data_IF_188739379928
#
_entry.id   IF_188739379928
#
_cell.length_a   1.000
_cell.length_b   1.000
_cell.length_c   1.000
_cell.angle_alpha   90.00
_cell.angle_beta   90.00
_cell.angle_gamma   90.00
#
_symmetry.space_group_name_H-M   'P 1'
#
loop_
_entity.id
_entity.type
_entity.pdbx_description
1 polymer ?
#
# COMPACT_ATOMS: atom_id res chain seq x y z
N UNK A 1 -21.06 -7.33 -0.61
CA UNK A 1 -19.66 -8.06 -0.47
C UNK A 1 -18.48 -6.45 -0.03
N UNK A 2 -17.41 -6.50 0.43
CA UNK A 2 -16.82 -5.35 0.57
C UNK A 2 -15.69 -5.14 -0.54
N UNK A 3 -15.54 -4.01 -0.97
CA UNK A 3 -14.33 -4.05 -1.70
C UNK A 3 -13.30 -4.92 -1.81
N UNK A 4 -13.07 -5.05 -0.50
CA UNK A 4 -11.58 -6.06 -0.15
C UNK A 4 -11.87 -7.63 -0.92
N UNK A 5 -13.11 -7.99 -0.46
CA UNK A 5 -13.74 -9.47 -1.28
C UNK A 5 -13.15 -9.23 -2.54
N UNK A 6 -14.21 -8.27 -2.80
CA UNK A 6 -14.04 -8.58 -4.33
C UNK A 6 -12.98 -8.49 -5.29
N UNK A 7 -11.65 -7.74 -4.89
CA UNK A 7 -10.44 -7.32 -5.06
C UNK A 7 -9.31 -8.61 -4.91
N UNK A 8 -9.60 -9.58 -3.77
CA UNK A 8 -9.54 -10.80 -3.90
C UNK A 8 -9.93 -11.82 -4.34
N UNK A 9 -11.43 -11.75 -4.86
CA UNK A 9 -12.14 -12.93 -5.78
C UNK A 9 -10.96 -12.37 -7.01
N UNK A 10 -10.99 -11.45 -7.41
CA UNK A 10 -10.14 -11.38 -8.59
C UNK A 10 -8.54 -11.28 -8.75
N UNK A 11 -7.92 -12.02 -7.60
CA UNK A 11 -6.35 -12.37 -7.31
C UNK A 11 -6.00 -13.50 -8.33
N UNK A 12 -4.72 -13.21 -8.88
CA UNK A 12 -3.95 -14.01 -9.58
C UNK A 12 -2.79 -14.21 -9.58
N UNK A 13 -3.00 -15.49 -9.80
CA UNK A 13 -1.34 -15.91 -9.39
C UNK A 13 -0.99 -16.55 -7.93
N UNK A 14 -0.05 -16.53 -7.90
CA UNK A 14 0.59 -16.90 -6.57
C UNK A 14 0.35 -15.45 -5.17
N UNK A 15 0.45 -15.68 -4.14
CA UNK A 15 0.18 -15.26 -3.25
C UNK A 15 1.43 -14.97 -2.73
N UNK A 16 2.11 -13.88 -2.45
CA UNK A 16 3.46 -13.59 -1.74
C UNK A 16 3.21 -13.23 -0.18
N UNK A 17 3.70 -13.80 0.29
CA UNK A 17 3.35 -13.51 1.97
C UNK A 17 4.77 -13.09 2.53
N UNK A 18 5.16 -11.36 3.29
CA UNK A 18 6.40 -10.99 3.61
C UNK A 18 6.14 -11.22 5.21
N UNK A 19 7.14 -11.47 5.92
CA UNK A 19 6.75 -11.89 7.34
C UNK A 19 8.01 -11.42 8.54
N UNK A 20 7.73 -10.70 9.75
CA UNK A 20 8.93 -10.44 10.22
C UNK A 20 8.36 -10.45 11.76
N UNK A 21 9.13 -10.68 12.36
CA UNK A 21 9.02 -10.83 13.90
C UNK A 21 7.70 -10.06 14.50
N UNK A 22 7.62 -8.94 13.76
CA UNK A 22 6.33 -7.59 14.47
C UNK A 22 4.93 -7.98 13.59
N UNK A 23 5.11 -8.34 12.40
CA UNK A 23 4.02 -8.43 11.32
C UNK A 23 4.13 -9.25 10.04
N UNK A 24 3.29 -9.30 9.65
CA UNK A 24 2.32 -10.02 8.05
C UNK A 24 1.96 -9.58 7.57
N UNK A 25 2.34 -9.40 6.02
CA UNK A 25 1.54 -9.25 5.24
C UNK A 25 1.69 -10.01 3.82
N UNK A 26 -0.17 -10.16 2.88
CA UNK A 26 0.59 -10.25 2.21
C UNK A 26 0.19 -9.84 0.44
N UNK A 27 0.83 -10.24 -0.35
CA UNK A 27 0.53 -9.48 -1.49
C UNK A 27 -0.18 -10.18 -2.81
N UNK A 28 -0.72 -9.54 -3.23
CA UNK A 28 -1.63 -10.36 -4.58
C UNK A 28 -1.80 -9.62 -5.66
N UNK A 29 -1.70 -10.16 -6.87
CA UNK A 29 -1.76 -8.69 -8.26
C UNK A 29 -3.09 -9.79 -8.38
N UNK A 30 -3.70 -8.40 -8.43
CA UNK A 30 -5.37 -8.36 -9.01
C UNK A 30 -5.65 -7.51 -9.83
N UNK A 31 -6.25 -8.68 -10.93
CA UNK A 31 -6.46 -8.18 -12.60
C UNK A 31 -7.92 -7.35 -12.13
N UNK A 32 -7.98 -6.16 -12.72
CA UNK A 32 -9.48 -5.44 -12.99
C UNK A 32 -9.73 -4.94 -14.13
N UNK A 33 -10.98 -4.27 -14.42
CA UNK A 33 -11.69 -3.43 -15.91
C UNK A 33 -10.65 -2.37 -16.32
N UNK A 34 -9.78 -2.11 -15.24
CA UNK A 34 -8.73 -0.73 -15.50
C UNK A 34 -7.24 -1.22 -15.66
N UNK A 35 -6.77 -2.43 -15.68
CA UNK A 35 -5.54 -2.60 -15.39
C UNK A 35 -5.36 -3.90 -13.79
N UNK A 36 -4.13 -3.66 -14.38
CA UNK A 36 -3.43 -4.63 -12.68
C UNK A 36 -3.32 -3.63 -11.10
N UNK A 37 -3.88 -4.24 -10.60
CA UNK A 37 -3.54 -3.46 -9.23
C UNK A 37 -2.68 -4.61 -8.31
N UNK A 38 -1.51 -4.51 -7.27
CA UNK A 38 -1.12 -4.84 -6.57
C UNK A 38 -2.34 -5.16 -5.06
N UNK A 39 -2.63 -5.94 -4.45
CA UNK A 39 -3.03 -5.88 -3.42
C UNK A 39 -2.20 -6.36 -1.84
N UNK A 40 -2.00 -5.20 -1.21
CA UNK A 40 -1.37 -5.87 0.00
C UNK A 40 -2.13 -5.69 1.43
N UNK A 41 -2.24 -6.64 2.12
CA UNK A 41 -2.77 -6.98 3.06
C UNK A 41 -2.31 -6.92 4.48
N UNK A 42 -2.46 -6.78 5.61
CA UNK A 42 -2.05 -7.18 6.67
C UNK A 42 -3.35 -7.83 7.53
N UNK A 43 -3.34 -9.01 7.68
CA UNK A 43 -4.59 -10.05 8.12
C UNK A 43 -4.59 -9.51 9.81
N UNK A 44 -2.83 -9.52 10.24
CA UNK A 44 -3.14 -8.52 11.66
C UNK A 44 -3.85 -7.77 12.26
N UNK A 45 -3.84 -6.56 11.17
CA UNK A 45 -4.44 -4.96 11.61
C UNK A 45 -6.06 -4.70 10.38
N UNK A 46 -6.45 -5.81 9.69
CA UNK A 46 -7.16 -5.42 8.93
C UNK A 46 -7.31 -4.37 7.89
N UNK A 47 -6.07 -4.36 8.15
CA UNK A 47 -5.48 -2.90 6.78
C UNK A 47 -5.28 -3.19 5.71
N UNK A 48 -5.42 -2.39 4.29
CA UNK A 48 -5.30 -2.73 3.06
C UNK A 48 -4.86 -1.56 2.26
N UNK A 49 -3.99 -2.13 0.96
CA UNK A 49 -3.75 -1.24 -0.10
C UNK A 49 -4.18 -1.68 -0.93
N UNK A 50 -4.53 -1.12 -2.43
CA UNK A 50 -4.32 -1.94 -3.75
C UNK A 50 -3.81 -0.73 -4.25
N UNK A 51 -2.97 -0.87 -4.90
CA UNK A 51 -2.03 0.25 -5.74
C UNK A 51 -1.93 -0.04 -7.35
N UNK A 52 -2.20 0.46 -8.43
CA UNK A 52 -2.23 0.25 -9.22
C UNK A 52 -0.61 0.46 -10.13
N UNK A 53 -0.06 0.24 -10.95
CA UNK A 53 1.67 0.90 -11.74
C UNK A 53 1.69 2.26 -11.28
N UNK A 54 0.79 3.18 -11.82
CA UNK A 54 2.07 4.27 -11.39
C UNK A 54 2.05 5.04 -10.05
N UNK A 55 1.00 4.46 -9.26
CA UNK A 55 0.71 4.25 -7.36
C UNK A 55 1.96 3.75 -7.18
N UNK A 56 2.21 2.73 -7.68
CA UNK A 56 3.49 2.05 -7.31
C UNK A 56 5.01 2.84 -7.99
N UNK A 57 5.12 2.92 -9.04
CA UNK A 57 5.96 4.19 -9.89
C UNK A 57 6.39 4.86 -8.82
N UNK A 58 5.30 5.94 -8.51
CA UNK A 58 5.21 7.14 -7.81
C UNK A 58 5.91 6.62 -6.15
N UNK A 59 6.17 5.75 -5.46
CA UNK A 59 6.53 5.51 -4.57
C UNK A 59 8.35 5.25 -4.22
N UNK A 60 8.35 4.62 -5.59
CA UNK A 60 9.88 4.75 -6.03
C UNK A 60 10.74 5.69 -6.43
N UNK A 61 9.77 6.97 -6.83
CA UNK A 61 10.05 8.35 -6.85
C UNK A 61 10.30 9.05 -5.75
N UNK A 62 10.16 8.88 -4.70
CA UNK A 62 10.34 9.76 -3.52
C UNK A 62 11.74 8.73 -2.68
N UNK A 63 12.55 10.64 -2.44
CA UNK A 63 13.76 10.15 -1.61
C UNK A 63 13.28 9.80 -0.32
N UNK A 64 14.53 8.75 0.10
CA UNK A 64 14.78 7.94 1.53
C UNK A 64 13.92 8.92 2.38
N UNK A 65 14.15 10.31 2.65
CA UNK A 65 13.55 10.91 3.76
C UNK A 65 11.64 10.93 3.80
N UNK A 66 11.57 11.23 2.69
CA UNK A 66 9.61 11.18 2.47
C UNK A 66 9.20 9.90 2.54
N UNK A 67 10.25 8.57 1.97
CA UNK A 67 9.52 7.11 1.99
C UNK A 67 9.22 7.01 3.93
N UNK A 68 10.65 7.66 4.46
CA UNK A 68 10.57 7.09 5.80
C UNK A 68 9.28 7.61 6.26
N UNK A 69 9.28 8.69 6.09
CA UNK A 69 8.20 10.18 7.05
C UNK A 69 6.69 9.34 6.32
N UNK A 70 6.67 9.08 5.18
CA UNK A 70 5.19 7.81 5.12
C UNK A 70 5.11 7.10 5.82
N UNK A 71 6.15 5.97 6.11
CA UNK A 71 5.56 5.05 6.89
C UNK A 71 6.03 5.15 8.88
N UNK A 72 6.61 5.87 9.19
CA UNK A 72 7.06 6.17 10.03
C UNK A 72 5.63 7.36 10.90
N UNK A 73 5.16 7.96 10.20
CA UNK A 73 4.27 9.29 10.95
C UNK A 73 2.78 8.57 9.86
N UNK A 74 2.60 7.50 10.39
CA UNK A 74 1.12 6.85 9.35
C UNK A 74 0.05 7.92 9.60
N UNK A 75 -0.73 8.47 8.87
CA UNK A 75 -1.74 9.62 9.49
C UNK A 75 -1.88 10.87 9.30
N UNK A 76 -0.24 11.07 9.61
CA UNK A 76 -0.24 12.58 9.46
C UNK A 76 0.14 12.83 7.98
N UNK A 77 -0.01 14.34 8.35
CA UNK A 77 0.54 15.41 6.96
C UNK A 77 1.96 15.68 6.53
N UNK A 78 2.34 14.88 5.49
CA UNK A 78 3.67 15.05 5.27
C UNK A 78 4.53 16.71 4.92
N UNK A 79 3.03 17.78 4.29
CA UNK A 79 3.62 18.67 4.43
C UNK A 79 3.57 19.58 5.85
N UNK A 80 4.60 20.21 6.21
CA UNK A 80 4.08 21.25 7.07
C UNK A 80 3.14 22.64 6.86
N UNK A 81 2.61 23.16 7.16
CA UNK A 81 1.84 24.29 7.08
C UNK A 81 2.94 24.85 7.11
N UNK A 82 2.57 25.76 5.81
CA UNK A 82 3.11 26.98 5.42
C UNK A 82 3.07 28.22 6.43
N UNK A 83 2.44 28.27 7.97
CA UNK A 83 2.59 29.31 8.64
C UNK A 83 4.01 28.61 9.39
N UNK A 84 4.48 27.63 9.05
CA UNK A 84 5.62 27.24 9.96
C UNK A 84 6.88 27.10 8.86
N UNK A 85 6.83 27.62 7.86
CA UNK A 85 8.20 28.08 7.10
C UNK A 85 8.70 29.32 7.56
N UNK A 86 10.25 29.21 8.01
CA UNK A 86 10.81 30.97 8.37
C UNK A 86 10.60 32.02 7.25
#
# INVERSE_FOLDING_TARGET
MSELEDLIDCSVGETITIANEFTEVTLRRVDTRNGSRLLVTSPKSGQWISLDALEIEALTWQNAYTLAAMVGKMHESLLCDEAELP
#
